data_IF_849965339105
#
_entry.id   IF_849965339105
#
_cell.length_a   1.000
_cell.length_b   1.000
_cell.length_c   1.000
_cell.angle_alpha   90.00
_cell.angle_beta   90.00
_cell.angle_gamma   90.00
#
_symmetry.space_group_name_H-M   'P 1'
#
loop_
_entity.id
_entity.type
_entity.pdbx_description
1 polymer ?
#
# COMPACT_ATOMS: atom_id res chain seq x y z
N UNK A 1 0.72 -10.90 -9.65
CA UNK A 1 0.65 -9.62 -10.43
C UNK A 1 0.11 -9.15 -11.60
N UNK A 2 -0.63 -8.50 -11.71
CA UNK A 2 -1.56 -8.33 -13.27
C UNK A 2 -2.07 -7.45 -13.28
N UNK A 3 -2.40 -6.99 -14.48
CA UNK A 3 -3.23 -5.93 -14.63
C UNK A 3 -4.34 -6.18 -14.84
N UNK A 4 -5.69 -4.88 -15.13
CA UNK A 4 -6.96 -5.22 -15.01
C UNK A 4 -7.25 -4.80 -16.28
N UNK A 5 -8.34 -4.29 -17.08
CA UNK A 5 -8.60 -3.79 -18.64
C UNK A 5 -8.03 -2.64 -18.60
N UNK A 6 -8.15 -2.08 -17.75
CA UNK A 6 -7.12 -0.24 -17.81
C UNK A 6 -5.98 -0.64 -18.13
N UNK A 7 -5.06 -1.62 -18.03
CA UNK A 7 -3.96 -1.80 -18.84
C UNK A 7 -3.75 -2.65 -19.99
N UNK A 8 -4.73 -3.72 -20.44
CA UNK A 8 -5.19 -4.06 -21.63
C UNK A 8 -5.09 -2.65 -22.48
N UNK A 9 -6.08 -1.46 -22.34
CA UNK A 9 -6.81 0.02 -23.07
C UNK A 9 -5.37 0.34 -23.01
N UNK A 10 -4.65 0.17 -22.11
CA UNK A 10 -3.01 1.46 -22.00
C UNK A 10 -3.68 2.71 -21.81
N UNK A 11 -4.69 2.12 -21.01
CA UNK A 11 -5.07 3.96 -20.00
C UNK A 11 -3.81 5.13 -18.99
N UNK A 12 -3.46 5.94 -19.42
CA UNK A 12 -2.74 6.66 -18.27
C UNK A 12 -2.32 6.37 -17.12
N UNK A 13 -3.46 6.07 -16.69
CA UNK A 13 -3.70 6.06 -14.91
C UNK A 13 -3.57 4.33 -14.46
N UNK A 14 -3.41 3.53 -15.18
CA UNK A 14 -3.61 1.93 -14.91
C UNK A 14 -2.42 1.32 -14.22
N UNK A 15 -2.56 0.90 -13.34
CA UNK A 15 -1.63 0.34 -12.19
C UNK A 15 -1.41 -0.87 -12.53
N UNK A 16 -0.16 -1.44 -11.89
CA UNK A 16 -0.03 -2.80 -11.42
C UNK A 16 -0.68 -3.49 -10.30
N UNK A 17 -1.42 -4.69 -10.34
CA UNK A 17 -2.05 -5.03 -8.81
C UNK A 17 -1.37 -6.32 -8.28
N UNK A 18 -1.06 -6.25 -7.63
CA UNK A 18 -0.35 -7.72 -6.25
C UNK A 18 -1.47 -7.98 -5.37
N UNK A 19 -2.25 -8.93 -5.63
CA UNK A 19 -3.04 -9.67 -5.16
C UNK A 19 -2.67 -10.58 -4.06
N UNK A 20 -3.59 -9.78 -3.08
CA UNK A 20 -3.04 -10.66 -2.03
C UNK A 20 -3.86 -12.21 -1.52
N UNK A 21 -3.18 -13.02 -0.99
CA UNK A 21 -3.74 -14.52 -0.75
C UNK A 21 -4.84 -14.53 0.60
N UNK A 22 -6.02 -15.14 0.71
CA UNK A 22 -6.59 -14.98 2.14
C UNK A 22 -6.30 -13.55 2.62
N UNK A 23 -6.12 -13.44 3.85
CA UNK A 23 -6.75 -12.32 4.34
C UNK A 23 -5.55 -10.96 3.72
N UNK A 24 -4.38 -11.89 3.46
CA UNK A 24 -3.56 -10.73 2.93
C UNK A 24 -4.18 -9.40 1.80
N UNK A 25 -4.02 -8.13 2.11
CA UNK A 25 -4.26 -6.67 1.22
C UNK A 25 -3.82 -6.93 0.17
N UNK A 26 -4.58 -6.48 -0.95
CA UNK A 26 -4.11 -6.39 -2.04
C UNK A 26 -3.02 -5.37 -2.09
N UNK A 27 -2.25 -5.00 -2.95
CA UNK A 27 -1.14 -4.00 -3.07
C UNK A 27 -1.07 -3.87 -4.31
N UNK A 28 -1.15 -2.70 -4.70
CA UNK A 28 -0.90 -1.34 -6.04
C UNK A 28 -0.03 -0.71 -6.37
N UNK A 29 0.93 -0.85 -7.71
CA UNK A 29 1.50 0.26 -7.99
C UNK A 29 0.70 1.18 -8.79
N UNK A 30 -0.06 1.71 -8.24
CA UNK A 30 -1.05 2.90 -9.06
C UNK A 30 -0.63 3.99 -9.70
N UNK A 31 0.54 4.58 -9.94
CA UNK A 31 0.95 5.83 -10.64
C UNK A 31 2.08 5.33 -11.44
N UNK A 32 2.14 6.38 -12.42
CA UNK A 32 3.33 6.31 -13.24
C UNK A 32 2.69 5.22 -15.08
N UNK A 33 1.32 5.34 -14.88
CA UNK A 33 0.96 4.16 -16.09
C UNK A 33 1.61 2.84 -16.16
N UNK A 34 2.41 2.62 -14.95
CA UNK A 34 3.18 1.07 -15.60
C UNK A 34 1.79 -0.11 -15.62
N UNK A 35 0.76 0.04 -15.35
CA UNK A 35 -0.30 -0.76 -16.13
C UNK A 35 -0.46 -1.22 -17.19
N UNK A 36 -0.06 0.16 -18.17
CA UNK A 36 -0.59 0.47 -19.55
C UNK A 36 1.03 -0.14 -20.14
N UNK A 37 2.26 0.09 -19.79
CA UNK A 37 3.15 0.26 -20.05
C UNK A 37 3.46 -1.87 -19.86
N UNK A 38 2.72 -2.24 -18.83
CA UNK A 38 2.45 -3.95 -18.91
C UNK A 38 1.63 -4.50 -20.06
N UNK A 39 0.56 -3.68 -20.25
CA UNK A 39 -0.51 -4.19 -20.89
C UNK A 39 0.03 -3.87 -22.58
N UNK A 40 0.88 -3.19 -22.71
CA UNK A 40 1.51 -2.54 -24.56
C UNK A 40 2.47 -3.69 -24.66
N UNK A 41 3.17 -4.69 -23.89
CA UNK A 41 4.16 -5.94 -24.27
C UNK A 41 2.94 -6.75 -24.26
N UNK A 42 1.97 -7.27 -24.09
CA UNK A 42 0.76 -8.10 -24.07
C UNK A 42 0.99 -8.41 -22.52
N UNK A 43 1.54 -8.44 -21.64
CA UNK A 43 1.42 -9.17 -20.28
C UNK A 43 0.44 -9.20 -19.20
N UNK A 44 -0.28 -10.40 -19.61
CA UNK A 44 -1.64 -10.37 -18.55
C UNK A 44 -1.07 -10.36 -17.22
N UNK A 45 -0.27 -11.16 -17.12
CA UNK A 45 -0.16 -11.30 -15.31
C UNK A 45 1.16 -11.89 -15.26
N UNK A 46 1.87 -11.77 -14.23
CA UNK A 46 3.25 -12.67 -13.09
C UNK A 46 2.52 -13.12 -12.38
N UNK A 47 2.89 -14.85 -11.92
CA UNK A 47 2.57 -15.84 -11.05
C UNK A 47 4.00 -16.25 -10.74
N UNK A 48 3.89 -16.14 -9.46
CA UNK A 48 5.43 -16.38 -8.90
C UNK A 48 4.79 -17.28 -7.73
N UNK A 49 5.71 -18.77 -8.25
CA UNK A 49 5.67 -20.36 -7.36
C UNK A 49 6.97 -20.00 -6.75
N UNK A 50 7.24 -19.38 -5.11
CA UNK A 50 8.24 -20.38 -4.27
C UNK A 50 8.27 -21.46 -3.41
N UNK A 51 7.37 -22.28 -3.79
CA UNK A 51 7.27 -23.62 -3.37
C UNK A 51 8.84 -24.60 -3.26
N UNK A 52 10.14 -23.74 -4.53
CA UNK A 52 11.22 -24.46 -4.40
C UNK A 52 12.10 -22.94 -4.44
N UNK A 53 11.83 -21.75 -3.38
CA UNK A 53 12.59 -21.04 -3.36
C UNK A 53 13.34 -21.31 -2.36
N UNK A 54 14.51 -21.01 -2.23
CA UNK A 54 15.99 -21.12 -0.95
C UNK A 54 15.63 -20.20 -0.14
N UNK A 55 15.95 -19.47 0.90
CA UNK A 55 15.71 -18.68 1.67
C UNK A 55 17.05 -17.32 0.72
N UNK A 56 16.83 -16.59 1.79
CA UNK A 56 18.16 -15.35 0.82
C UNK A 56 19.17 -15.42 1.71
N UNK A 57 20.62 -15.40 1.27
CA UNK A 57 21.49 -15.63 2.53
C UNK A 57 21.42 -14.35 2.69
N UNK A 58 21.59 -14.36 4.22
CA UNK A 58 22.03 -13.14 5.40
C UNK A 58 23.61 -12.91 5.70
N UNK A 59 24.18 -12.22 5.19
CA UNK A 59 25.80 -11.99 5.37
C UNK A 59 25.42 -12.25 7.17
N UNK A 60 25.12 -11.12 7.89
CA UNK A 60 24.92 -11.57 9.24
C UNK A 60 23.83 -12.30 10.01
N UNK A 61 23.33 -13.47 10.57
CA UNK A 61 22.16 -13.91 10.30
C UNK A 61 21.35 -13.22 11.61
N UNK A 62 22.48 -12.94 12.79
CA UNK A 62 22.31 -12.58 14.31
C UNK A 62 22.06 -11.50 14.11
N UNK A 63 22.92 -10.39 13.62
CA UNK A 63 22.40 -9.38 13.82
C UNK A 63 21.28 -8.91 13.10
N UNK A 64 20.97 -9.59 12.00
CA UNK A 64 19.55 -9.19 11.17
C UNK A 64 18.45 -9.28 12.51
N UNK A 65 18.46 -10.73 12.96
CA UNK A 65 17.30 -10.99 14.10
C UNK A 65 17.46 -10.33 14.79
N UNK A 66 18.14 -9.64 15.41
CA UNK A 66 18.18 -8.80 16.46
C UNK A 66 17.86 -7.62 16.29
N UNK A 67 18.04 -6.85 15.08
CA UNK A 67 17.66 -5.59 14.42
C UNK A 67 16.31 -5.39 14.05
N UNK A 68 15.56 -6.33 13.80
CA UNK A 68 14.43 -7.16 13.33
C UNK A 68 13.56 -6.86 14.13
N UNK A 69 13.62 -7.65 15.34
CA UNK A 69 13.20 -7.85 17.20
C UNK A 69 13.21 -6.12 17.64
N UNK A 70 14.23 -5.64 17.23
CA UNK A 70 14.04 -4.60 18.49
C UNK A 70 13.26 -3.24 17.35
N UNK A 71 13.31 -3.45 15.97
CA UNK A 71 12.20 -2.64 14.97
C UNK A 71 11.14 -3.14 15.08
N UNK A 72 10.45 -4.01 15.58
CA UNK A 72 9.16 -4.87 15.24
C UNK A 72 8.83 -4.38 16.90
N UNK A 73 9.73 -4.05 17.40
CA UNK A 73 9.56 -3.72 19.15
C UNK A 73 9.12 -2.32 19.40
N UNK A 74 9.97 -1.49 18.89
CA UNK A 74 9.55 -0.03 18.42
C UNK A 74 8.26 0.69 17.62
N UNK A 75 7.73 -0.40 16.70
CA UNK A 75 6.50 -0.68 16.16
C UNK A 75 5.51 -0.51 16.71
N UNK A 76 5.59 -1.82 17.60
CA UNK A 76 4.39 -2.07 18.51
C UNK A 76 4.29 -1.01 20.07
N UNK A 77 5.22 -0.65 20.36
CA UNK A 77 5.25 0.25 21.63
C UNK A 77 5.02 2.07 21.40
N UNK A 78 5.45 2.12 20.29
CA UNK A 78 4.79 3.28 19.49
C UNK A 78 3.72 3.73 20.11
N UNK A 79 2.93 4.85 20.23
CA UNK A 79 1.77 5.17 19.99
C UNK A 79 0.79 5.48 19.11
N UNK A 80 1.85 5.43 18.19
CA UNK A 80 0.63 5.88 16.91
C UNK A 80 0.43 4.71 16.17
N UNK A 81 1.82 3.48 15.81
CA UNK A 81 1.36 2.00 15.32
C UNK A 81 1.09 0.90 16.27
N UNK A 82 1.48 1.29 17.36
CA UNK A 82 1.12 0.44 18.44
C UNK A 82 -0.11 -0.61 18.57
N UNK A 83 -0.90 -1.32 18.63
CA UNK A 83 -2.40 -2.08 19.06
C UNK A 83 -3.03 -1.16 19.87
N UNK A 84 -2.82 -0.21 20.61
CA UNK A 84 -4.19 0.58 21.00
C UNK A 84 -3.98 2.20 20.08
N UNK A 85 -2.89 2.41 18.93
CA UNK A 85 -2.16 3.67 18.24
C UNK A 85 -3.77 3.64 16.84
N UNK A 86 -3.59 4.98 16.72
CA UNK A 86 -4.80 5.25 15.63
C UNK A 86 -4.89 4.05 14.09
N UNK A 87 -3.50 3.98 13.52
CA UNK A 87 -2.63 3.79 12.17
C UNK A 87 -2.87 1.96 12.63
N UNK A 88 -3.20 1.83 13.96
CA UNK A 88 -3.60 0.01 13.63
C UNK A 88 -4.95 -0.16 13.65
N UNK A 89 -5.62 0.75 14.41
CA UNK A 89 -6.66 0.94 14.29
C UNK A 89 -7.76 1.18 13.15
N UNK A 90 -7.50 1.80 12.40
CA UNK A 90 -7.92 2.52 11.53
C UNK A 90 -7.55 2.64 10.15
N UNK A 91 -6.25 2.28 10.00
CA UNK A 91 -5.17 2.21 8.72
C UNK A 91 -4.97 3.57 8.46
N UNK A 92 -4.51 3.98 7.27
CA UNK A 92 -4.64 4.99 6.60
C UNK A 92 -5.52 6.08 6.58
N UNK A 93 -6.78 5.56 6.70
CA UNK A 93 -8.02 6.20 7.41
C UNK A 93 -7.80 7.31 8.55
N UNK A 94 -7.42 6.64 9.43
CA UNK A 94 -6.52 7.60 10.50
C UNK A 94 -6.64 8.92 10.42
N UNK A 95 -6.24 9.62 9.87
CA UNK A 95 -5.84 11.09 9.02
C UNK A 95 -6.70 11.78 8.53
N UNK A 96 -7.58 11.53 8.43
CA UNK A 96 -9.19 12.21 7.37
C UNK A 96 -9.49 13.22 8.29
N UNK A 97 -9.76 12.81 9.60
CA UNK A 97 -10.28 14.21 10.42
C UNK A 97 -9.18 15.25 10.39
N UNK A 98 -8.18 14.84 10.86
CA UNK A 98 -7.25 15.82 11.46
C UNK A 98 -6.89 16.90 9.85
N UNK A 99 -6.65 15.79 8.89
CA UNK A 99 -6.51 16.80 6.90
C UNK A 99 -7.40 17.73 6.74
N UNK A 100 -8.31 16.87 6.89
CA UNK A 100 -10.38 18.09 7.20
C UNK A 100 -10.13 18.85 8.11
N UNK A 101 -9.62 19.05 9.12
CA UNK A 101 -9.95 20.48 9.95
C UNK A 101 -8.49 21.11 9.83
N UNK A 102 -7.45 20.67 9.07
CA UNK A 102 -6.52 21.25 9.14
C UNK A 102 -6.49 22.48 7.43
N UNK A 103 -8.40 21.83 6.76
CA UNK A 103 -8.03 22.31 5.66
C UNK A 103 -7.26 21.81 4.35
N UNK A 104 -6.48 20.66 4.65
CA UNK A 104 -5.88 20.65 3.54
C UNK A 104 -6.35 18.54 3.29
N UNK A 105 -7.73 18.89 3.21
CA UNK A 105 -8.33 17.78 2.65
C UNK A 105 -8.95 17.98 1.28
N UNK A 106 -8.22 17.36 -0.03
CA UNK A 106 -8.51 17.84 -1.22
C UNK A 106 -10.16 17.35 -2.14
N UNK A 107 -11.16 18.72 -1.64
CA UNK A 107 -12.58 18.82 -1.59
C UNK A 107 -12.81 19.59 -3.12
N UNK A 108 -13.71 18.75 -3.67
CA UNK A 108 -14.12 19.62 -5.28
C UNK A 108 -12.76 19.95 -6.04
N UNK A 109 -12.12 19.24 -6.33
CA UNK A 109 -10.54 19.47 -7.68
C UNK A 109 -10.22 20.18 -6.52
N UNK A 110 -9.87 20.36 -5.47
CA UNK A 110 -8.97 21.40 -4.56
C UNK A 110 -9.32 22.87 -4.42
N UNK A 111 -10.81 23.14 -4.69
CA UNK A 111 -11.39 24.57 -4.47
C UNK A 111 -11.17 24.88 -3.09
N UNK A 112 -11.83 23.73 -2.67
CA UNK A 112 -11.79 23.83 -1.03
C UNK A 112 -10.91 22.84 -0.23
N UNK A 113 -10.03 22.95 0.79
CA UNK A 113 -9.51 21.99 2.08
C UNK A 113 -10.28 21.44 2.61
N UNK A 114 -11.70 21.78 3.15
CA UNK A 114 -12.69 20.85 3.68
C UNK A 114 -13.40 20.25 3.18
N UNK A 115 -14.19 18.93 3.68
CA UNK A 115 -15.27 18.80 3.39
C UNK A 115 -16.32 18.61 4.82
N UNK A 116 -17.61 18.63 3.94
CA UNK A 116 -18.35 18.79 5.52
C UNK A 116 -19.14 17.33 5.56
N UNK A 117 -18.93 16.69 4.75
CA UNK A 117 -19.27 14.95 5.43
C UNK A 117 -18.26 13.98 5.55
N UNK A 118 -17.17 14.67 5.85
CA UNK A 118 -15.86 14.07 6.20
C UNK A 118 -15.84 12.86 7.07
N UNK A 119 -16.95 12.73 7.99
CA UNK A 119 -17.28 11.78 8.87
C UNK A 119 -17.87 10.36 8.57
N UNK A 120 -18.38 10.65 7.36
CA UNK A 120 -18.68 9.74 6.74
C UNK A 120 -18.43 8.82 5.62
N UNK A 121 -16.83 8.97 5.52
CA UNK A 121 -15.91 8.41 4.26
C UNK A 121 -15.26 7.46 5.15
#
# INVERSE_FOLDING_TARGET
ISIGQSGEFLMGAAGVVCTGSGEQNSRVAARGGLGALMGSKGLKAIVIDASAAEPVPLADPELFRASARRFANELIESPKTGRKGAMHTYGTSAIVAAVNEMGAFPTRNFSAGSFEAAENL
#
